data_IF_096972826902
#
_entry.id   IF_096972826902
#
_cell.length_a   1.000
_cell.length_b   1.000
_cell.length_c   1.000
_cell.angle_alpha   90.00
_cell.angle_beta   90.00
_cell.angle_gamma   90.00
#
_symmetry.space_group_name_H-M   'P 1'
#
loop_
_entity.id
_entity.type
_entity.pdbx_description
1 polymer ?
#
# COMPACT_ATOMS: atom_id res chain seq x y z
N UNK A 1 55.23 1.16 -16.46
CA UNK A 1 54.13 1.61 -15.23
C UNK A 1 52.57 1.73 -15.37
N UNK A 2 51.82 1.06 -14.34
CA UNK A 2 50.54 0.59 -14.62
C UNK A 2 50.28 1.83 -13.61
N UNK A 3 49.36 2.21 -14.68
CA UNK A 3 48.63 3.93 -14.23
C UNK A 3 47.00 3.12 -13.52
N UNK A 4 47.26 3.19 -11.95
CA UNK A 4 46.00 3.19 -10.71
C UNK A 4 45.44 4.03 -11.24
N UNK A 5 43.83 3.45 -11.68
CA UNK A 5 42.67 4.59 -11.80
C UNK A 5 42.09 4.13 -10.59
N UNK A 6 42.53 5.25 -9.71
CA UNK A 6 41.61 5.56 -8.47
C UNK A 6 39.45 5.65 -9.26
N UNK A 7 38.94 5.06 -8.95
CA UNK A 7 37.57 4.77 -9.44
C UNK A 7 36.70 5.32 -8.63
N UNK A 8 36.88 7.11 -8.12
CA UNK A 8 35.58 7.41 -7.67
C UNK A 8 34.74 7.27 -8.65
N UNK A 9 33.70 6.78 -8.36
CA UNK A 9 32.30 6.76 -9.31
C UNK A 9 31.39 8.04 -8.86
N UNK A 10 31.80 8.32 -10.26
CA UNK A 10 31.14 10.08 -10.39
C UNK A 10 29.67 9.81 -10.37
N UNK A 11 28.98 10.12 -9.39
CA UNK A 11 27.72 10.40 -9.36
C UNK A 11 27.30 11.47 -9.86
N UNK A 12 26.46 11.18 -11.10
CA UNK A 12 26.16 12.19 -11.86
C UNK A 12 24.92 13.00 -10.73
N UNK A 13 25.04 14.44 -10.82
CA UNK A 13 24.76 15.28 -9.88
C UNK A 13 23.37 15.80 -10.85
N UNK A 14 23.04 15.15 -12.00
CA UNK A 14 21.27 15.50 -12.79
C UNK A 14 20.74 14.07 -12.00
N UNK A 15 21.38 12.92 -11.91
CA UNK A 15 20.59 11.80 -11.10
C UNK A 15 20.35 11.87 -9.82
N UNK A 16 21.12 12.92 -8.70
CA UNK A 16 21.08 12.68 -7.33
C UNK A 16 20.10 13.94 -7.89
N UNK A 17 19.52 14.35 -8.38
CA UNK A 17 18.72 15.88 -8.04
C UNK A 17 17.27 15.31 -8.60
N UNK A 18 17.41 14.34 -10.15
CA UNK A 18 16.24 13.19 -10.04
C UNK A 18 15.22 12.48 -9.24
N UNK A 19 16.46 11.77 -8.42
CA UNK A 19 16.09 11.11 -6.88
C UNK A 19 15.33 11.85 -6.26
N UNK A 20 15.99 13.00 -5.90
CA UNK A 20 15.20 14.01 -4.90
C UNK A 20 14.27 14.72 -5.19
N UNK A 21 13.81 15.11 -6.60
CA UNK A 21 12.46 15.05 -7.04
C UNK A 21 11.48 14.03 -7.05
N UNK A 22 12.17 12.83 -7.43
CA UNK A 22 11.44 11.53 -6.64
C UNK A 22 10.65 11.54 -5.22
N UNK A 23 11.81 11.64 -4.43
CA UNK A 23 11.52 11.75 -3.16
C UNK A 23 10.76 12.71 -2.38
N UNK A 24 10.92 14.00 -2.99
CA UNK A 24 10.04 15.14 -2.58
C UNK A 24 8.78 14.93 -2.94
N UNK A 25 8.18 14.00 -4.18
CA UNK A 25 6.94 13.93 -4.66
C UNK A 25 6.10 12.74 -4.02
N UNK A 26 6.60 11.83 -3.46
CA UNK A 26 6.59 10.40 -2.81
C UNK A 26 6.31 10.83 -1.52
N UNK A 27 7.39 11.96 -0.72
CA UNK A 27 6.75 12.30 0.54
C UNK A 27 5.56 12.99 0.36
N UNK A 28 4.83 13.58 -0.93
CA UNK A 28 3.89 14.45 -0.35
C UNK A 28 2.65 13.44 -1.07
N UNK A 29 2.68 12.19 -0.84
CA UNK A 29 1.74 11.24 -1.53
C UNK A 29 1.77 11.23 -3.07
N UNK A 30 2.30 11.68 -3.67
CA UNK A 30 2.43 11.20 -5.19
C UNK A 30 3.08 10.36 -5.24
N UNK A 31 2.75 8.92 -5.69
CA UNK A 31 3.25 7.37 -5.99
C UNK A 31 3.07 6.84 -7.26
N UNK A 32 2.26 8.16 -8.32
CA UNK A 32 2.45 7.88 -9.32
C UNK A 32 3.88 8.17 -10.09
N UNK A 33 4.70 9.01 -9.72
CA UNK A 33 6.12 9.52 -9.93
C UNK A 33 6.92 8.64 -10.36
N UNK A 34 7.78 7.85 -10.75
CA UNK A 34 8.36 6.52 -11.72
C UNK A 34 9.73 7.68 -11.76
N UNK A 35 10.76 7.09 -11.47
CA UNK A 35 12.62 7.22 -11.75
C UNK A 35 12.51 6.50 -13.42
N UNK A 36 13.45 6.89 -14.24
CA UNK A 36 13.46 5.79 -15.52
C UNK A 36 14.41 5.22 -14.88
N UNK A 37 14.67 3.74 -15.12
CA UNK A 37 15.17 2.97 -15.07
C UNK A 37 16.45 2.21 -15.86
N UNK A 38 17.58 2.98 -16.13
CA UNK A 38 18.50 2.76 -17.62
C UNK A 38 19.99 2.72 -17.63
N UNK A 39 20.40 1.99 -18.04
CA UNK A 39 21.78 1.84 -17.95
C UNK A 39 22.71 1.04 -16.98
N UNK A 40 23.79 0.98 -16.31
CA UNK A 40 23.91 -0.15 -15.28
C UNK A 40 24.45 0.38 -14.17
N UNK A 41 24.49 -0.38 -12.99
CA UNK A 41 25.27 0.63 -11.33
C UNK A 41 24.32 0.94 -10.68
N UNK A 42 25.29 1.78 -9.46
CA UNK A 42 24.01 1.81 -8.01
C UNK A 42 22.79 2.33 -8.21
N UNK A 43 22.83 3.63 -9.25
CA UNK A 43 21.56 4.44 -9.28
C UNK A 43 20.65 3.71 -10.46
N UNK A 44 20.54 3.10 -10.92
CA UNK A 44 20.22 2.00 -11.51
C UNK A 44 19.26 1.30 -10.79
N UNK A 45 19.93 0.77 -9.77
CA UNK A 45 19.21 0.05 -8.68
C UNK A 45 18.47 1.06 -7.85
N UNK A 46 19.31 2.20 -7.67
CA UNK A 46 18.42 3.13 -6.66
C UNK A 46 16.71 3.56 -7.69
N UNK A 47 16.98 3.35 -8.13
CA UNK A 47 15.70 3.79 -9.34
C UNK A 47 14.84 2.83 -9.55
N UNK A 48 15.19 1.96 -9.37
CA UNK A 48 14.32 0.58 -9.53
C UNK A 48 13.64 0.03 -7.83
N UNK A 49 14.34 0.42 -7.04
CA UNK A 49 13.86 -0.05 -6.02
C UNK A 49 12.83 1.32 -5.21
N UNK A 50 13.24 2.64 -5.88
CA UNK A 50 12.21 3.45 -5.79
C UNK A 50 10.84 3.40 -6.55
N UNK A 51 11.23 2.81 -7.53
CA UNK A 51 9.79 2.52 -8.30
C UNK A 51 8.83 1.69 -7.21
N UNK A 52 9.67 0.13 -7.13
CA UNK A 52 8.87 -0.59 -6.09
C UNK A 52 8.47 0.11 -4.61
N UNK A 53 9.32 1.05 -4.04
CA UNK A 53 8.32 1.62 -3.02
C UNK A 53 7.59 2.34 -3.43
N UNK A 54 7.01 3.03 -4.73
CA UNK A 54 6.26 3.89 -4.52
C UNK A 54 4.88 2.95 -5.32
N UNK A 55 5.23 1.55 -5.79
CA UNK A 55 3.87 0.36 -5.92
C UNK A 55 3.40 0.04 -5.12
N UNK A 56 4.20 -0.25 -4.23
CA UNK A 56 4.12 -0.63 -2.67
C UNK A 56 3.05 0.15 -2.15
N UNK A 57 3.34 1.83 -2.25
CA UNK A 57 2.41 2.61 -1.63
C UNK A 57 1.32 2.91 -2.61
N UNK A 58 1.17 2.83 -3.49
CA UNK A 58 0.05 3.15 -4.37
C UNK A 58 -0.94 1.88 -4.25
N UNK A 59 -0.27 0.48 -3.97
CA UNK A 59 -1.37 -0.27 -3.54
C UNK A 59 -1.89 -0.54 -2.12
N UNK A 60 -1.11 -0.02 -1.47
CA UNK A 60 -2.24 -0.23 0.21
C UNK A 60 -3.05 1.55 0.02
N UNK A 61 -2.53 2.06 -0.85
CA UNK A 61 -3.49 4.01 -1.39
C UNK A 61 -4.72 3.38 -2.02
N UNK A 62 -4.69 2.10 -2.95
CA UNK A 62 -5.64 1.59 -3.66
C UNK A 62 -6.65 0.84 -3.40
N UNK A 63 -6.13 -0.35 -2.01
CA UNK A 63 -6.96 -0.93 -1.21
C UNK A 63 -7.41 -0.33 -0.30
N UNK A 64 -7.09 0.47 0.30
CA UNK A 64 -7.65 1.36 1.31
C UNK A 64 -8.96 2.43 0.43
N UNK A 65 -8.60 2.76 -0.41
CA UNK A 65 -9.95 3.54 -1.58
C UNK A 65 -11.28 2.54 -1.90
N UNK A 66 -10.58 1.17 -2.68
CA UNK A 66 -11.50 0.46 -2.57
C UNK A 66 -12.44 -0.32 -1.60
N UNK A 67 -11.58 -0.96 -0.62
CA UNK A 67 -12.37 -1.21 0.76
C UNK A 67 -13.32 0.00 1.75
N UNK A 68 -12.85 1.35 1.66
CA UNK A 68 -13.24 1.69 2.02
C UNK A 68 -14.86 2.78 1.36
N UNK A 69 -14.66 2.34 -0.46
CA UNK A 69 -16.10 2.39 -0.81
C UNK A 69 -17.08 0.99 -0.83
N UNK A 70 -16.57 -0.23 -0.99
CA UNK A 70 -16.83 -1.57 -0.84
C UNK A 70 -17.95 -1.83 0.38
N UNK A 71 -16.88 -1.74 1.23
CA UNK A 71 -17.56 -2.27 3.42
C UNK A 71 -18.41 -0.88 3.24
N UNK A 72 -17.35 0.64 2.98
CA UNK A 72 -18.62 1.60 4.03
C UNK A 72 -19.58 2.23 3.01
N UNK A 73 -19.85 2.18 1.40
CA UNK A 73 -21.23 2.65 0.67
C UNK A 73 -21.81 1.76 0.64
N UNK A 74 -21.14 0.28 -0.16
CA UNK A 74 -21.94 -0.71 -0.56
C UNK A 74 -22.10 -1.95 0.41
N UNK A 75 -21.64 -1.52 1.49
CA UNK A 75 -22.67 -2.64 2.90
C UNK A 75 -21.79 -4.04 2.24
N UNK A 76 -20.43 -4.36 1.48
CA UNK A 76 -20.01 -5.36 1.57
C UNK A 76 -18.89 -5.46 2.94
N UNK A 77 -19.90 -6.21 4.14
CA UNK A 77 -18.87 -6.13 5.29
C UNK A 77 -17.75 -7.43 5.17
N UNK A 78 -17.99 -8.40 4.34
CA UNK A 78 -16.96 -9.48 3.99
C UNK A 78 -15.46 -9.03 2.87
N UNK A 79 -15.60 -8.10 2.78
CA UNK A 79 -14.39 -7.44 1.96
C UNK A 79 -13.43 -6.65 2.43
N UNK A 80 -12.33 -7.04 1.86
CA UNK A 80 -10.94 -7.11 2.84
C UNK A 80 -9.99 -6.61 1.76
N UNK A 81 -8.96 -5.44 2.51
CA UNK A 81 -7.96 -5.36 1.48
C UNK A 81 -7.02 -6.47 1.00
N UNK A 82 -6.75 -6.46 -0.15
CA UNK A 82 -5.29 -7.41 -0.66
C UNK A 82 -3.81 -7.15 0.20
N UNK A 83 -3.33 -8.01 0.14
CA UNK A 83 -1.57 -7.63 0.62
C UNK A 83 -0.98 -7.56 -0.36
N UNK A 84 -0.93 -8.06 -1.53
CA UNK A 84 -0.40 -7.86 -3.31
C UNK A 84 1.12 -8.22 -2.45
N UNK A 85 2.01 -7.40 -2.75
CA UNK A 85 3.39 -7.13 -3.09
C UNK A 85 3.99 -6.80 -1.86
N UNK A 86 3.39 -6.50 -0.51
CA UNK A 86 3.73 -6.09 0.11
C UNK A 86 4.51 -6.80 1.25
N UNK A 87 5.29 -6.44 2.30
CA UNK A 87 6.08 -6.89 3.01
C UNK A 87 6.38 -6.71 4.42
N UNK A 88 6.56 -7.05 5.23
CA UNK A 88 7.12 -6.63 6.67
C UNK A 88 5.60 -5.12 7.25
N UNK A 89 6.58 -3.88 7.68
CA UNK A 89 5.41 -3.24 8.14
C UNK A 89 4.37 -2.74 6.85
N UNK A 90 4.66 -3.35 6.05
CA UNK A 90 3.42 -2.99 4.63
C UNK A 90 2.32 -3.75 4.69
N UNK A 91 2.98 -4.82 4.77
CA UNK A 91 1.76 -6.14 5.01
C UNK A 91 0.97 -5.99 6.52
N UNK A 92 1.52 -5.79 7.59
CA UNK A 92 0.87 -5.38 9.01
C UNK A 92 0.18 -4.35 9.58
N UNK A 93 0.27 -3.47 8.23
CA UNK A 93 -0.71 -2.06 7.90
C UNK A 93 -1.78 -2.68 7.55
N UNK A 94 -1.70 -3.67 6.40
CA UNK A 94 -2.92 -3.88 5.43
C UNK A 94 -3.53 -4.80 6.43
N UNK A 95 -3.37 -5.89 7.58
CA UNK A 95 -3.69 -6.92 8.61
C UNK A 95 -4.26 -5.81 9.57
N UNK A 96 -3.64 -5.31 10.32
CA UNK A 96 -4.24 -4.21 11.10
C UNK A 96 -5.71 -3.37 10.45
N UNK A 97 -5.21 -2.92 9.39
CA UNK A 97 -6.55 -2.64 8.64
C UNK A 97 -7.54 -3.37 8.44
N UNK A 98 -7.21 -4.47 7.78
CA UNK A 98 -8.49 -5.50 8.06
C UNK A 98 -9.03 -6.44 9.12
N UNK A 99 -7.96 -6.15 10.20
CA UNK A 99 -8.53 -6.51 11.75
C UNK A 99 -9.53 -5.10 12.26
N UNK A 100 -9.41 -3.88 11.64
CA UNK A 100 -10.34 -3.41 12.47
C UNK A 100 -11.79 -3.27 11.38
N UNK A 101 -11.94 -3.46 9.93
CA UNK A 101 -12.57 -3.74 9.37
C UNK A 101 -13.74 -5.23 10.03
N UNK A 102 -12.98 -5.82 10.61
CA UNK A 102 -13.55 -7.22 10.96
C UNK A 102 -14.61 -6.36 12.29
N UNK A 103 -13.57 -5.80 13.22
CA UNK A 103 -14.00 -5.11 14.68
C UNK A 103 -15.56 -4.34 14.43
N UNK A 104 -15.27 -3.80 13.12
CA UNK A 104 -16.22 -2.87 12.85
C UNK A 104 -17.59 -3.56 12.13
N UNK A 105 -17.75 -4.91 11.45
CA UNK A 105 -18.53 -5.33 10.58
C UNK A 105 -18.67 -6.65 11.54
N UNK A 106 -18.61 -6.93 12.33
CA UNK A 106 -18.88 -8.05 13.46
C UNK A 106 -20.33 -7.46 13.82
N UNK A 107 -20.31 -6.45 14.93
CA UNK A 107 -21.51 -6.21 15.41
C UNK A 107 -23.01 -6.22 14.31
N UNK A 108 -21.96 -4.98 13.21
CA UNK A 108 -23.36 -4.95 12.33
C UNK A 108 -24.01 -6.16 11.81
N UNK A 109 -23.29 -6.90 11.00
CA UNK A 109 -23.89 -8.35 10.90
C UNK A 109 -24.72 -8.89 11.95
N UNK A 110 -23.97 -8.89 13.24
CA UNK A 110 -24.93 -9.54 14.16
C UNK A 110 -26.15 -9.13 14.72
N UNK A 111 -26.39 -7.74 14.77
CA UNK A 111 -27.44 -6.63 14.44
C UNK A 111 -28.35 -6.90 13.72
N UNK A 112 -28.11 -7.52 12.43
CA UNK A 112 -28.83 -7.73 10.84
C UNK A 112 -29.34 -9.24 11.41
N UNK A 113 -29.06 -9.68 11.69
CA UNK A 113 -29.35 -11.30 12.22
C UNK A 113 -30.71 -11.15 12.99
N UNK A 114 -29.99 -10.18 13.88
CA UNK A 114 -31.00 -10.58 15.33
C UNK A 114 -32.41 -10.06 14.60
N UNK A 115 -32.32 -8.79 14.12
CA UNK A 115 -33.05 -8.35 13.57
C UNK A 115 -34.07 -9.63 12.31
N UNK A 116 -33.49 -9.91 11.29
CA UNK A 116 -33.72 -10.70 11.15
C UNK A 116 -35.10 -12.15 11.76
N UNK A 117 -34.21 -12.68 12.49
CA UNK A 117 -34.93 -13.59 13.64
C UNK A 117 -35.88 -13.06 14.50
N UNK A 118 -35.79 -11.75 14.62
CA UNK A 118 -37.29 -10.68 15.08
C UNK A 118 -38.33 -10.75 14.30
N UNK A 119 -38.17 -10.67 12.56
CA UNK A 119 -39.08 -10.09 11.37
C UNK A 119 -39.27 -12.19 11.01
N UNK A 120 -38.87 -12.71 11.45
CA UNK A 120 -39.33 -14.31 11.41
C UNK A 120 -40.12 -14.73 12.88
N UNK A 121 -40.54 -14.09 13.52
CA UNK A 121 -41.45 -14.55 15.04
C UNK A 121 -39.61 -15.61 15.27
N UNK A 122 -38.67 -15.42 15.39
CA UNK A 122 -37.93 -16.50 16.60
C UNK A 122 -37.34 -15.47 17.53
N UNK A 123 -37.79 -15.33 18.86
CA UNK A 123 -37.20 -14.09 20.00
C UNK A 123 -36.61 -15.17 20.90
N UNK A 124 -36.13 -16.34 20.63
CA UNK A 124 -35.49 -17.32 21.71
C UNK A 124 -34.02 -16.93 21.39
N UNK A 125 -33.35 -15.91 21.13
CA UNK A 125 -32.05 -16.35 21.17
C UNK A 125 -31.81 -15.33 22.25
N UNK A 126 -31.25 -15.65 23.47
CA UNK A 126 -30.51 -15.28 24.76
C UNK A 126 -28.85 -15.33 24.53
#
# INVERSE_FOLDING_TARGET
MKKQRNGTVEVDAAALNRLLAGLVAMRDGNFRRRLTVSGDGVMTEIAAVFNEVADRNLHLTGELARVRRVVGREGKLTERLETGACEGSWAAAIDASNELVDDLARPVSEVGRVLSAVADGDLEQR
#
